data_IF_452212631322
#
_entry.id   IF_452212631322
#
_cell.length_a   1.000
_cell.length_b   1.000
_cell.length_c   1.000
_cell.angle_alpha   90.00
_cell.angle_beta   90.00
_cell.angle_gamma   90.00
#
_symmetry.space_group_name_H-M   'P 1'
#
loop_
_entity.id
_entity.type
_entity.pdbx_description
1 polymer ?
#
# COMPACT_ATOMS: atom_id res chain seq x y z
N UNK A 1 38.03 13.16 1.85
CA UNK A 1 38.01 12.71 0.16
C UNK A 1 37.19 10.82 -0.33
N UNK A 2 37.89 9.68 0.48
CA UNK A 2 37.51 8.57 1.04
C UNK A 2 35.67 8.25 1.39
N UNK A 3 35.49 9.21 2.11
CA UNK A 3 34.30 9.19 2.57
C UNK A 3 32.68 9.77 1.59
N UNK A 4 33.28 10.90 0.39
CA UNK A 4 32.13 11.15 -0.40
C UNK A 4 32.47 10.19 -1.75
N UNK A 5 33.11 9.27 -1.53
CA UNK A 5 33.26 8.19 -2.59
C UNK A 5 32.46 6.98 -2.17
N UNK A 6 32.20 6.72 -0.90
CA UNK A 6 31.33 5.81 -0.40
C UNK A 6 29.92 6.03 -0.15
N UNK A 7 29.37 7.47 -0.64
CA UNK A 7 28.57 7.94 -0.45
C UNK A 7 27.80 7.82 -1.74
N UNK A 8 28.46 8.07 -3.04
CA UNK A 8 28.02 7.92 -4.18
C UNK A 8 28.20 6.55 -4.72
N UNK A 9 28.42 5.46 -3.96
CA UNK A 9 28.75 4.15 -4.55
C UNK A 9 27.17 3.98 -4.18
N UNK A 10 26.20 4.28 -3.00
CA UNK A 10 25.38 4.03 -2.65
C UNK A 10 23.86 4.65 -3.76
N UNK A 11 23.49 3.53 -4.42
CA UNK A 11 22.19 3.97 -5.66
C UNK A 11 21.17 4.11 -5.06
N UNK A 12 20.63 5.22 -5.12
CA UNK A 12 18.88 5.30 -4.45
C UNK A 12 17.87 4.60 -5.75
N UNK A 13 17.78 3.67 -5.74
CA UNK A 13 16.61 2.93 -6.44
C UNK A 13 15.52 3.58 -6.29
N UNK A 14 14.68 3.54 -7.28
CA UNK A 14 13.45 4.00 -7.91
C UNK A 14 12.05 2.58 -7.11
N UNK A 15 11.58 2.61 -6.72
CA UNK A 15 10.74 1.72 -6.32
C UNK A 15 9.41 2.48 -6.21
N UNK A 16 8.54 1.03 -6.44
CA UNK A 16 6.74 1.30 -6.92
C UNK A 16 6.24 0.29 -6.51
N UNK A 17 5.83 0.89 -5.10
CA UNK A 17 4.80 0.11 -4.23
C UNK A 17 3.16 0.43 -4.30
N UNK A 18 2.97 -0.72 -4.86
CA UNK A 18 1.32 -0.67 -4.91
C UNK A 18 0.41 -1.32 -3.97
N UNK A 19 -0.58 -0.27 -2.66
CA UNK A 19 -0.60 -0.50 -1.62
C UNK A 19 -2.46 -0.23 -1.82
N UNK A 20 -3.18 -1.04 -2.31
CA UNK A 20 -4.78 -0.97 -1.90
C UNK A 20 -5.38 -0.27 -1.04
N UNK A 21 -6.27 0.24 -0.57
CA UNK A 21 -6.87 0.50 0.65
C UNK A 21 -7.74 -0.87 0.69
N UNK A 22 -7.25 -2.17 0.82
CA UNK A 22 -7.71 -3.43 1.04
C UNK A 22 -8.06 -3.93 2.21
N UNK A 23 -8.29 -3.43 3.41
CA UNK A 23 -8.13 -4.01 4.83
C UNK A 23 -6.53 -3.60 5.30
N UNK A 24 -6.88 -3.32 6.49
CA UNK A 24 -5.95 -2.54 7.42
C UNK A 24 -4.59 -2.97 7.71
N UNK A 25 -4.42 -4.30 7.29
CA UNK A 25 -3.60 -5.58 7.59
C UNK A 25 -2.54 -5.14 6.11
N UNK A 26 -3.41 -5.06 4.98
CA UNK A 26 -2.67 -4.72 3.48
C UNK A 26 -1.64 -3.31 4.07
N UNK A 27 -2.26 -2.28 3.90
CA UNK A 27 -1.88 -1.04 4.07
C UNK A 27 -1.04 -0.62 5.26
N UNK A 28 -1.14 -1.34 6.13
CA UNK A 28 0.14 -1.19 7.48
C UNK A 28 1.07 -2.36 7.21
N UNK A 29 1.29 -3.38 6.73
CA UNK A 29 2.69 -3.95 6.13
C UNK A 29 2.82 -3.22 5.08
N UNK A 30 2.52 -2.98 3.59
CA UNK A 30 2.47 -2.27 2.44
C UNK A 30 3.35 -0.89 2.89
N UNK A 31 2.42 -0.06 3.93
CA UNK A 31 3.36 1.20 4.66
C UNK A 31 4.43 1.05 5.00
N UNK A 32 4.66 0.02 5.87
CA UNK A 32 5.86 -0.02 6.58
C UNK A 32 6.73 -0.57 5.32
N UNK A 33 6.70 -1.34 4.59
CA UNK A 33 7.99 -1.66 3.47
C UNK A 33 8.02 -0.26 2.76
N UNK A 34 7.08 0.22 2.19
CA UNK A 34 7.73 1.70 1.74
C UNK A 34 8.58 2.84 2.86
N UNK A 35 8.35 3.19 3.76
CA UNK A 35 8.92 3.84 4.91
C UNK A 35 10.64 3.43 4.96
N UNK A 36 10.43 1.86 5.39
CA UNK A 36 11.94 1.22 5.49
C UNK A 36 12.47 1.15 4.08
N UNK A 37 12.39 1.58 3.08
CA UNK A 37 12.61 1.79 1.52
C UNK A 37 13.66 3.26 1.42
N UNK A 38 12.21 4.08 1.76
CA UNK A 38 13.00 5.69 2.04
C UNK A 38 13.87 6.00 3.60
N UNK A 39 13.74 5.33 4.49
CA UNK A 39 14.59 4.86 5.46
C UNK A 39 16.08 4.60 4.91
N UNK A 40 15.83 3.79 4.08
CA UNK A 40 17.22 2.94 3.50
C UNK A 40 17.64 4.26 2.37
N UNK A 41 16.89 5.25 2.13
CA UNK A 41 17.69 6.43 0.77
C UNK A 41 17.00 6.17 -0.38
N UNK A 42 16.19 5.33 -0.61
CA UNK A 42 15.48 5.06 -2.14
C UNK A 42 14.69 5.92 -2.61
N UNK A 43 14.03 6.21 -3.78
CA UNK A 43 13.14 6.68 -4.25
C UNK A 43 11.83 5.95 -4.16
N UNK A 44 11.01 5.98 -3.04
CA UNK A 44 9.71 5.47 -3.11
C UNK A 44 8.40 6.41 -3.52
N UNK A 45 7.47 5.36 -4.43
CA UNK A 45 6.37 6.04 -5.13
C UNK A 45 5.09 4.94 -4.73
N UNK A 46 4.51 5.24 -3.81
CA UNK A 46 3.29 4.87 -3.37
C UNK A 46 2.01 5.29 -4.23
N UNK A 47 1.50 3.58 -4.55
CA UNK A 47 -0.22 4.11 -5.45
C UNK A 47 -1.29 3.25 -4.52
N UNK A 48 -1.87 4.04 -4.09
CA UNK A 48 -3.20 3.83 -3.16
C UNK A 48 -4.59 3.52 -3.79
N UNK A 49 -4.68 3.01 -4.64
CA UNK A 49 -6.02 2.84 -4.80
C UNK A 49 -7.07 2.53 -3.61
N UNK A 50 -8.45 3.44 -3.69
CA UNK A 50 -9.37 3.19 -2.51
C UNK A 50 -9.87 1.87 -3.02
N UNK A 51 -10.09 0.75 -2.22
CA UNK A 51 -10.95 -0.30 -2.90
C UNK A 51 -12.45 -0.36 -1.66
N UNK A 52 -11.77 -0.37 -0.17
CA UNK A 52 -12.75 0.26 1.13
C UNK A 52 -12.53 1.48 1.33
N UNK A 53 -13.49 1.62 1.15
CA UNK A 53 -13.83 3.23 1.80
C UNK A 53 -14.01 3.24 3.24
N UNK A 54 -13.80 2.46 3.73
CA UNK A 54 -14.01 2.71 5.35
C UNK A 54 -12.54 2.45 5.92
N UNK A 55 -11.67 1.97 4.90
CA UNK A 55 -10.33 1.72 5.07
C UNK A 55 -9.29 2.73 5.16
N UNK A 56 -10.22 4.18 3.97
CA UNK A 56 -8.86 4.83 3.28
C UNK A 56 -8.21 6.21 3.90
N UNK A 57 -8.57 6.26 5.24
CA UNK A 57 -7.42 7.01 6.18
C UNK A 57 -6.39 6.37 6.85
N UNK A 58 -6.25 5.39 6.50
CA UNK A 58 -5.23 4.05 7.02
C UNK A 58 -4.10 3.89 6.23
N UNK A 59 -3.36 4.58 6.13
CA UNK A 59 -1.96 4.81 4.91
C UNK A 59 -1.36 3.53 6.01
N UNK A 60 -0.73 3.40 6.96
CA UNK A 60 0.38 3.01 7.45
C UNK A 60 1.54 3.39 7.11
N UNK A 61 1.77 4.57 6.18
CA UNK A 61 2.97 5.35 6.09
C UNK A 61 3.05 6.25 7.15
N UNK A 62 4.43 6.50 7.38
CA UNK A 62 4.93 7.94 8.26
C UNK A 62 5.58 8.53 7.92
N UNK A 63 6.47 8.43 6.42
CA UNK A 63 7.98 8.60 6.27
C UNK A 63 7.70 9.29 4.71
N UNK A 64 7.42 8.07 3.96
CA UNK A 64 7.15 8.49 2.60
C UNK A 64 6.21 9.20 2.01
N UNK A 65 6.62 10.02 1.58
CA UNK A 65 5.89 11.68 0.81
C UNK A 65 5.53 11.53 -0.56
N UNK A 66 5.79 10.47 -1.56
CA UNK A 66 5.46 10.58 -2.97
C UNK A 66 4.19 9.63 -3.08
N UNK A 67 3.42 9.70 -2.33
CA UNK A 67 1.80 9.03 -2.63
C UNK A 67 0.79 9.38 -4.04
N UNK A 68 0.32 8.67 -4.51
CA UNK A 68 -0.79 8.64 -5.58
C UNK A 68 -1.80 7.99 -4.81
N UNK A 69 -2.88 8.84 -4.66
CA UNK A 69 -4.38 8.26 -4.38
C UNK A 69 -5.37 8.02 -4.99
N UNK A 70 -5.87 6.94 -5.50
CA UNK A 70 -7.07 6.67 -7.00
C UNK A 70 -8.20 6.90 -6.46
N UNK A 71 -9.17 7.36 -6.14
CA UNK A 71 -10.40 7.31 -5.27
C UNK A 71 -11.52 5.83 -6.48
N UNK A 72 -12.19 5.13 -5.41
CA UNK A 72 -12.68 4.24 -5.90
C UNK A 72 -13.46 4.05 -6.90
N UNK A 73 -13.88 3.50 -7.62
CA UNK A 73 -14.71 2.89 -8.56
C UNK A 73 -15.86 3.14 -8.48
N UNK A 74 -17.03 3.52 -8.74
CA UNK A 74 -18.30 3.26 -8.27
C UNK A 74 -18.55 1.48 -8.15
N UNK A 75 -18.49 0.95 -9.29
CA UNK A 75 -18.63 -0.41 -8.89
C UNK A 75 -17.81 -1.43 -7.51
N UNK A 76 -16.67 -0.75 -7.56
CA UNK A 76 -15.91 -1.09 -6.45
C UNK A 76 -16.64 -0.47 -4.79
N UNK A 77 -16.98 0.84 -4.93
CA UNK A 77 -17.50 1.20 -3.64
C UNK A 77 -19.02 0.62 -3.14
N UNK A 78 -19.63 -0.09 -4.59
CA UNK A 78 -20.93 -0.83 -4.60
C UNK A 78 -20.73 -2.15 -3.87
N UNK A 79 -19.52 -2.41 -4.57
CA UNK A 79 -18.89 -4.52 -3.78
C UNK A 79 -18.47 -4.17 -2.48
N UNK A 80 -18.00 -3.20 -2.00
CA UNK A 80 -17.11 -2.87 -0.16
C UNK A 80 -18.20 -2.27 -0.09
N UNK A 81 -19.95 -2.22 -0.24
CA UNK A 81 -20.52 -2.33 0.94
C UNK A 81 -21.38 -3.27 1.64
N UNK A 82 -21.47 -4.23 0.16
CA UNK A 82 -21.54 -5.83 0.69
C UNK A 82 -20.31 -6.51 1.66
N UNK A 83 -19.30 -5.85 2.10
CA UNK A 83 -17.95 -6.60 2.26
C UNK A 83 -18.37 -7.63 3.50
N UNK A 84 -19.53 -7.40 4.61
CA UNK A 84 -19.45 -8.68 5.39
C UNK A 84 -20.34 -9.69 4.88
N UNK A 85 -21.46 -9.32 4.19
CA UNK A 85 -21.99 -10.68 3.30
C UNK A 85 -21.26 -11.23 2.39
N UNK A 86 -20.19 -10.42 1.94
CA UNK A 86 -19.25 -11.26 0.83
C UNK A 86 -18.12 -11.84 1.42
N UNK A 87 -17.53 -11.49 2.53
CA UNK A 87 -16.02 -11.77 3.29
C UNK A 87 -16.23 -12.78 4.45
N UNK A 88 -17.78 -12.52 4.93
CA UNK A 88 -18.08 -12.89 6.49
C UNK A 88 -18.07 -14.68 6.76
N UNK A 89 -18.58 -15.05 5.81
CA UNK A 89 -17.88 -16.52 5.30
C UNK A 89 -16.88 -17.02 4.44
N UNK A 90 -16.09 -16.33 4.34
CA UNK A 90 -14.82 -16.48 2.81
C UNK A 90 -13.96 -17.94 4.00
N UNK A 91 -14.07 -17.90 5.04
CA UNK A 91 -13.47 -19.28 6.13
C UNK A 91 -14.32 -20.34 5.80
N UNK A 92 -15.65 -20.59 5.18
CA UNK A 92 -16.42 -21.28 5.37
C UNK A 92 -17.07 -21.89 3.84
N UNK A 93 -16.71 -20.79 3.12
CA UNK A 93 -16.85 -21.08 1.65
C UNK A 93 -15.84 -22.31 1.49
N UNK A 94 -16.83 -23.03 0.38
CA UNK A 94 -15.70 -24.03 -0.46
C UNK A 94 -15.73 -23.77 -1.67
N UNK A 95 -14.65 -23.84 -2.40
CA UNK A 95 -14.06 -23.52 -4.05
C UNK A 95 -15.17 -23.90 -4.93
N UNK A 96 -15.64 -23.09 -5.56
CA UNK A 96 -16.22 -23.71 -6.57
C UNK A 96 -14.98 -23.88 -7.28
N UNK A 97 -15.67 -25.46 -7.68
CA UNK A 97 -15.03 -26.87 -8.85
C UNK A 97 -14.73 -26.07 -10.05
#
# INVERSE_FOLDING_TARGET
MLLSHLLLASNSYKFFVYSPFLGHSHTKFLGAIADTLTEAGHNVTMLMPVMDTEEEHRTGVKITKNIIKVPAHPRVAEYYKHRKETFGNAWTMQPSL
#
